data_IF_386958809540
#
_entry.id   IF_386958809540
#
_cell.length_a   1.000
_cell.length_b   1.000
_cell.length_c   1.000
_cell.angle_alpha   90.00
_cell.angle_beta   90.00
_cell.angle_gamma   90.00
#
_symmetry.space_group_name_H-M   'P 1'
#
loop_
_entity.id
_entity.type
_entity.pdbx_description
1 polymer ?
#
# COMPACT_ATOMS: atom_id res chain seq x y z
N UNK A 1 13.26 4.60 -7.13
CA UNK A 1 12.39 5.92 -7.14
C UNK A 1 13.16 6.77 -6.35
N UNK A 2 13.35 7.82 -6.38
CA UNK A 2 13.46 8.89 -5.07
C UNK A 2 12.64 9.88 -4.55
N UNK A 3 12.01 9.52 -3.13
CA UNK A 3 11.20 10.69 -2.49
C UNK A 3 10.65 11.64 -3.22
N UNK A 4 11.53 12.83 -3.81
CA UNK A 4 11.20 13.93 -4.31
C UNK A 4 10.10 13.51 -5.81
N UNK A 5 10.69 12.79 -6.57
CA UNK A 5 10.25 11.96 -7.57
C UNK A 5 8.40 11.45 -7.12
N UNK A 6 8.69 10.71 -5.96
CA UNK A 6 7.58 10.28 -5.30
C UNK A 6 6.52 11.58 -5.29
N UNK A 7 6.70 12.39 -4.14
CA UNK A 7 5.60 13.81 -3.90
C UNK A 7 5.15 14.31 -5.43
N UNK A 8 6.52 14.69 -6.42
CA UNK A 8 6.10 14.94 -7.22
C UNK A 8 5.17 14.51 -8.29
N UNK A 9 5.35 13.36 -8.19
CA UNK A 9 4.65 12.29 -9.54
C UNK A 9 3.51 11.83 -9.49
N UNK A 10 3.64 11.66 -7.63
CA UNK A 10 2.11 10.90 -6.88
C UNK A 10 1.33 11.37 -6.04
N UNK A 11 1.81 12.59 -5.18
CA UNK A 11 1.58 13.29 -4.27
C UNK A 11 0.91 14.57 -4.79
N UNK A 12 1.34 15.27 -5.90
CA UNK A 12 1.13 16.24 -6.91
C UNK A 12 0.50 16.00 -8.06
N UNK A 13 0.42 14.86 -8.58
CA UNK A 13 -0.83 14.07 -9.59
C UNK A 13 -1.92 14.90 -9.98
N UNK A 14 -2.46 14.65 -10.81
CA UNK A 14 -4.37 14.87 -11.08
C UNK A 14 -4.96 14.02 -10.74
N UNK A 15 -5.99 14.94 -9.74
CA UNK A 15 -6.90 14.17 -8.99
C UNK A 15 -7.81 13.55 -10.08
N UNK A 16 -8.06 12.86 -10.33
CA UNK A 16 -9.22 11.71 -11.22
C UNK A 16 -8.94 12.51 -13.25
N UNK A 17 -8.68 13.13 -13.11
CA UNK A 17 -8.36 13.57 -14.73
C UNK A 17 -9.02 14.45 -14.68
N UNK A 18 -9.40 15.38 -13.71
CA UNK A 18 -9.85 17.08 -13.60
C UNK A 18 -9.06 17.93 -13.70
N UNK A 19 -7.90 17.82 -13.58
CA UNK A 19 -6.60 18.76 -13.76
C UNK A 19 -6.73 19.50 -12.52
N UNK A 20 -7.18 18.75 -11.19
CA UNK A 20 -7.11 19.84 -9.93
C UNK A 20 -6.09 18.97 -8.95
N UNK A 21 -5.42 19.67 -8.30
CA UNK A 21 -3.83 19.03 -7.31
C UNK A 21 -4.06 19.32 -6.09
N UNK A 22 -3.91 18.62 -5.57
CA UNK A 22 -2.94 19.09 -3.81
C UNK A 22 -2.36 20.40 -3.94
N UNK A 23 -2.95 21.27 -2.91
CA UNK A 23 -2.13 22.16 -2.86
C UNK A 23 -0.54 22.62 -2.06
N UNK A 24 -0.52 21.25 -1.60
CA UNK A 24 1.26 20.71 -1.24
C UNK A 24 1.02 19.48 -0.62
N UNK A 25 2.05 18.65 -0.42
CA UNK A 25 2.78 17.54 -0.19
C UNK A 25 3.76 17.21 0.41
N UNK A 26 3.90 16.23 1.76
CA UNK A 26 5.12 15.74 2.03
C UNK A 26 5.06 14.78 2.36
N UNK A 27 6.42 13.66 2.57
CA UNK A 27 7.01 13.16 3.67
C UNK A 27 7.87 13.13 4.51
N UNK A 28 7.45 13.13 6.06
CA UNK A 28 7.99 13.33 6.79
C UNK A 28 8.27 12.24 7.75
N UNK A 29 9.90 12.04 7.98
CA UNK A 29 9.88 10.92 9.14
C UNK A 29 9.12 11.24 10.98
N UNK A 30 8.97 10.22 11.37
CA UNK A 30 8.40 9.89 12.64
C UNK A 30 8.91 11.08 13.49
N UNK A 31 10.73 11.71 13.15
CA UNK A 31 11.72 12.40 13.67
C UNK A 31 11.38 13.50 13.40
N UNK A 32 10.92 13.66 12.64
CA UNK A 32 10.59 15.56 11.81
C UNK A 32 11.25 15.67 10.97
N UNK A 33 12.25 14.26 10.11
CA UNK A 33 12.86 14.44 9.31
C UNK A 33 12.30 14.57 7.75
N UNK A 34 12.49 15.91 7.13
CA UNK A 34 11.87 16.21 5.81
C UNK A 34 12.28 14.65 4.63
N UNK A 35 11.70 13.71 4.62
CA UNK A 35 12.70 12.78 3.11
C UNK A 35 11.88 13.64 2.20
N UNK A 36 10.90 14.26 1.37
CA UNK A 36 10.67 14.92 0.31
C UNK A 36 9.54 15.89 0.47
N UNK A 37 9.55 17.03 -0.57
CA UNK A 37 7.98 17.52 -0.02
C UNK A 37 7.73 18.75 -1.57
N UNK A 38 6.78 18.79 -1.89
CA UNK A 38 6.17 20.16 -3.11
C UNK A 38 6.79 21.18 -2.19
N UNK A 39 6.67 22.27 -3.24
CA UNK A 39 7.65 23.55 -3.19
C UNK A 39 7.00 24.79 -2.44
N UNK A 40 5.62 24.28 -2.29
CA UNK A 40 4.45 25.30 -1.81
C UNK A 40 4.41 24.70 -0.52
N UNK A 41 5.19 23.54 -0.28
CA UNK A 41 5.18 22.99 1.48
C UNK A 41 5.58 23.82 2.89
N UNK A 42 4.35 24.01 3.43
CA UNK A 42 5.27 25.12 4.21
C UNK A 42 5.92 24.83 5.61
N UNK A 43 6.96 25.44 5.76
CA UNK A 43 7.77 25.50 6.99
C UNK A 43 7.05 24.81 8.36
N UNK A 44 7.66 24.30 9.10
CA UNK A 44 7.21 23.79 9.95
C UNK A 44 8.69 23.30 11.08
N UNK A 45 7.93 23.31 12.33
CA UNK A 45 8.72 23.30 13.64
C UNK A 45 8.68 21.83 13.77
N UNK A 46 9.81 21.45 14.31
CA UNK A 46 9.60 20.24 15.42
C UNK A 46 8.41 19.68 16.50
N UNK A 47 8.40 20.42 17.05
CA UNK A 47 7.12 20.45 17.75
C UNK A 47 5.82 20.20 17.25
N UNK A 48 5.59 20.30 16.19
CA UNK A 48 4.24 20.39 15.36
C UNK A 48 4.19 19.09 15.09
N UNK A 49 5.70 18.34 14.37
CA UNK A 49 5.22 16.79 14.14
C UNK A 49 5.33 15.79 15.11
N UNK A 50 6.15 16.53 16.79
CA UNK A 50 6.12 15.58 17.68
C UNK A 50 4.35 15.83 18.19
N UNK A 51 4.08 17.14 18.02
CA UNK A 51 2.67 16.84 18.80
C UNK A 51 0.97 15.90 17.84
N UNK A 52 1.54 15.92 16.59
CA UNK A 52 1.16 15.09 15.18
C UNK A 52 0.90 13.36 15.79
N UNK A 53 2.13 13.02 16.07
CA UNK A 53 3.06 11.86 16.38
C UNK A 53 2.54 11.52 17.80
N UNK A 54 2.14 12.41 18.55
CA UNK A 54 1.45 12.25 20.00
C UNK A 54 -0.50 11.95 20.17
N UNK A 55 -0.68 12.99 18.96
CA UNK A 55 -1.78 12.68 18.42
C UNK A 55 -2.50 10.89 18.11
N UNK A 56 -1.38 10.32 17.45
CA UNK A 56 -1.73 8.85 16.56
C UNK A 56 -1.27 7.90 18.01
N UNK A 57 -0.41 8.59 18.83
CA UNK A 57 -0.33 7.63 20.33
C UNK A 57 -0.91 7.75 21.16
N UNK A 58 -2.20 8.66 20.88
CA UNK A 58 -2.96 8.83 22.02
C UNK A 58 -4.30 10.00 21.15
N UNK A 59 -5.13 9.20 20.20
CA UNK A 59 -6.64 9.72 19.61
C UNK A 59 -6.85 11.16 20.41
N UNK A 60 -6.98 12.08 19.38
CA UNK A 60 -8.09 13.42 20.41
C UNK A 60 -6.83 14.17 21.13
N UNK A 61 -5.30 14.16 21.10
CA UNK A 61 -4.47 14.95 21.98
C UNK A 61 -4.91 16.32 21.51
N UNK A 62 -4.57 16.58 20.02
CA UNK A 62 -4.37 17.80 19.45
C UNK A 62 -6.13 18.68 19.36
N UNK A 63 -7.28 17.64 19.79
CA UNK A 63 -8.29 18.44 19.49
C UNK A 63 -8.88 19.51 20.28
N UNK A 64 -8.01 19.90 21.40
CA UNK A 64 -8.44 20.67 22.34
C UNK A 64 -7.52 22.48 21.87
N UNK A 65 -6.17 21.64 21.26
CA UNK A 65 -5.62 22.58 20.87
C UNK A 65 -5.58 23.22 19.34
N UNK A 66 -6.04 22.19 18.81
CA UNK A 66 -5.85 22.15 16.88
C UNK A 66 -4.70 21.73 16.36
N UNK A 67 -4.66 21.36 15.47
CA UNK A 67 -3.26 20.43 14.36
C UNK A 67 -2.43 22.04 14.16
N UNK A 68 -2.01 22.41 14.20
CA UNK A 68 -0.41 23.37 13.90
C UNK A 68 0.22 22.92 12.70
N UNK A 69 0.42 23.65 11.87
CA UNK A 69 1.19 22.92 10.72
C UNK A 69 1.94 24.51 10.23
N UNK A 70 3.23 24.95 9.93
CA UNK A 70 3.58 26.22 9.73
C UNK A 70 2.75 27.46 10.08
N UNK A 71 2.22 27.36 11.34
CA UNK A 71 1.72 28.78 12.07
C UNK A 71 0.23 28.64 11.42
N UNK A 72 -0.53 27.30 10.25
CA UNK A 72 -1.66 27.81 10.03
C UNK A 72 -2.08 26.76 11.05
N UNK A 73 -3.20 27.31 11.94
CA UNK A 73 -4.16 26.19 13.08
C UNK A 73 -4.96 25.49 11.68
N UNK A 74 -5.22 24.36 12.12
CA UNK A 74 -6.20 23.17 11.63
C UNK A 74 -7.49 23.07 12.36
N UNK A 75 -8.45 22.84 12.59
CA UNK A 75 -9.67 22.08 13.29
C UNK A 75 -9.46 20.56 13.08
N UNK A 76 -8.81 19.75 14.16
CA UNK A 76 -9.12 18.71 13.90
C UNK A 76 -10.72 17.72 14.13
N UNK A 77 -10.49 16.94 12.56
CA UNK A 77 -12.02 16.57 12.38
C UNK A 77 -11.52 15.12 12.57
N UNK A 78 -12.51 14.25 12.21
CA UNK A 78 -13.28 12.97 12.80
C UNK A 78 -12.21 12.20 11.36
N UNK A 79 -10.98 11.44 11.90
CA UNK A 79 -10.11 10.54 11.35
C UNK A 79 -10.21 9.27 11.51
N UNK A 80 -9.58 8.48 10.74
CA UNK A 80 -9.28 6.46 11.06
C UNK A 80 -8.25 6.78 12.60
N UNK A 81 -8.57 6.39 13.70
CA UNK A 81 -7.66 6.32 15.18
C UNK A 81 -6.44 5.01 14.38
N UNK A 82 -5.42 6.11 15.13
CA UNK A 82 -4.14 5.58 14.54
C UNK A 82 -3.53 5.54 13.27
N UNK A 83 -4.55 5.98 12.25
CA UNK A 83 -4.54 5.98 10.76
C UNK A 83 -4.14 7.13 10.14
N UNK A 84 -5.16 7.96 10.55
CA UNK A 84 -5.62 8.95 9.64
C UNK A 84 -5.80 10.35 10.97
N UNK A 85 -5.16 11.50 10.47
CA UNK A 85 -5.86 12.66 11.26
C UNK A 85 -5.85 13.40 10.33
N UNK A 86 -6.92 14.19 9.95
CA UNK A 86 -7.90 15.39 9.37
C UNK A 86 -8.09 16.39 10.10
N UNK A 87 -7.78 17.78 9.40
CA UNK A 87 -7.79 18.97 10.12
C UNK A 87 -8.33 20.07 8.86
N UNK A 88 -9.58 20.74 9.08
CA UNK A 88 -10.34 21.38 8.18
C UNK A 88 -9.80 23.35 8.67
N UNK A 89 -9.42 23.85 7.65
CA UNK A 89 -9.29 25.18 7.95
C UNK A 89 -10.26 25.67 6.41
N UNK A 90 -11.53 27.06 6.55
CA UNK A 90 -12.25 26.87 6.24
C UNK A 90 -12.67 25.95 5.02
N UNK A 91 -13.00 26.28 3.91
CA UNK A 91 -13.40 25.30 2.97
C UNK A 91 -11.97 24.44 2.41
N UNK A 92 -10.62 24.75 3.00
CA UNK A 92 -9.74 23.80 2.79
C UNK A 92 -9.45 23.02 4.15
N UNK A 93 -8.14 22.24 3.69
CA UNK A 93 -7.98 21.13 5.28
C UNK A 93 -6.65 20.85 4.64
N UNK A 94 -6.29 19.72 6.09
CA UNK A 94 -4.88 19.06 5.63
C UNK A 94 -5.34 17.55 6.14
N UNK A 95 -4.96 16.38 5.22
CA UNK A 95 -4.60 15.01 6.04
C UNK A 95 -3.51 14.92 6.02
N UNK A 96 -3.31 13.69 7.13
CA UNK A 96 -1.98 12.86 7.16
C UNK A 96 -2.26 11.86 7.73
N UNK A 97 -1.46 10.59 6.77
CA UNK A 97 -1.46 9.46 7.06
C UNK A 97 -0.54 8.89 8.07
N UNK A 98 -0.31 7.76 8.97
CA UNK A 98 1.04 7.12 9.65
C UNK A 98 0.98 6.08 8.70
N UNK A 99 2.28 5.97 8.20
CA UNK A 99 3.11 5.35 7.87
C UNK A 99 3.97 3.97 8.80
N UNK A 100 4.60 3.14 8.73
CA UNK A 100 5.32 2.31 9.37
C UNK A 100 6.38 2.97 9.27
N UNK A 101 7.11 4.48 8.54
CA UNK A 101 8.07 5.17 9.14
C UNK A 101 8.13 6.28 8.48
N UNK A 102 6.87 6.80 8.22
CA UNK A 102 7.23 8.16 7.95
C UNK A 102 5.41 8.40 7.72
N UNK A 103 5.22 10.16 7.80
CA UNK A 103 3.89 10.58 7.91
C UNK A 103 3.75 11.20 6.19
N UNK A 104 2.85 10.81 5.59
CA UNK A 104 2.40 11.57 4.12
C UNK A 104 1.21 12.53 4.54
N UNK A 105 2.01 14.24 3.96
CA UNK A 105 1.07 14.99 3.99
C UNK A 105 -0.13 15.60 3.03
N UNK A 106 -0.98 15.71 3.00
CA UNK A 106 -1.36 16.42 1.92
C UNK A 106 -2.91 17.51 2.38
N UNK A 107 -2.14 18.70 1.63
CA UNK A 107 -3.20 19.70 2.27
C UNK A 107 -3.23 20.14 0.68
N UNK A 108 -4.96 20.28 0.59
CA UNK A 108 -5.70 20.81 -0.07
C UNK A 108 -7.03 22.25 0.06
N UNK A 109 -7.13 22.84 -1.09
CA UNK A 109 -7.95 24.18 -1.15
C UNK A 109 -9.11 23.83 -2.18
N UNK A 110 -9.87 24.38 -2.29
CA UNK A 110 -10.92 24.62 -2.98
C UNK A 110 -10.40 24.82 -4.60
N UNK A 111 -10.74 23.99 -5.06
CA UNK A 111 -11.88 22.85 -5.37
C UNK A 111 -12.00 22.10 -5.13
N UNK A 112 -10.64 21.36 -4.66
CA UNK A 112 -10.37 19.70 -3.93
C UNK A 112 -11.13 19.79 -2.17
N UNK A 113 -11.73 18.40 -2.55
CA UNK A 113 -12.65 18.44 -0.98
C UNK A 113 -11.97 17.37 -0.50
N UNK A 114 -12.04 17.29 0.78
CA UNK A 114 -11.13 16.16 1.75
C UNK A 114 -11.55 14.73 1.10
N UNK A 115 -12.77 14.68 0.92
CA UNK A 115 -12.75 13.02 -0.43
C UNK A 115 -11.98 12.69 -1.25
N UNK A 116 -11.57 13.97 -2.38
CA UNK A 116 -10.49 13.84 -3.39
C UNK A 116 -9.45 13.92 -2.64
N UNK A 117 -8.89 14.50 -1.61
CA UNK A 117 -7.27 14.18 -1.13
C UNK A 117 -7.28 13.20 -0.73
N UNK A 118 -8.34 12.52 0.21
CA UNK A 118 -8.48 10.98 0.46
C UNK A 118 -8.04 10.26 -0.16
N UNK A 119 -8.90 10.63 -1.74
CA UNK A 119 -8.68 9.15 -3.08
C UNK A 119 -7.16 9.73 -3.70
N UNK A 120 -6.35 10.44 -4.00
CA UNK A 120 -5.16 10.95 -4.18
C UNK A 120 -4.10 9.87 -3.54
N UNK A 121 -4.45 10.02 -1.77
CA UNK A 121 -3.75 8.82 -1.24
C UNK A 121 -4.08 7.65 -1.28
N UNK A 122 -5.56 7.48 -1.82
CA UNK A 122 -5.73 5.90 -1.62
C UNK A 122 -5.61 5.42 -2.93
N UNK A 123 -5.82 6.02 -4.03
CA UNK A 123 -4.88 5.58 -5.56
C UNK A 123 -3.49 5.29 -4.93
N UNK A 124 -2.75 5.26 -3.94
CA UNK A 124 -1.70 5.38 -3.66
C UNK A 124 -1.50 4.19 -2.47
N UNK A 125 -2.13 3.42 -1.65
CA UNK A 125 -2.16 2.32 -1.03
C UNK A 125 -2.05 1.47 -2.04
N UNK A 126 -1.01 0.53 -1.69
CA UNK A 126 -0.76 -0.84 -2.11
C UNK A 126 -2.00 -1.64 -2.07
N UNK A 127 -2.77 -1.04 -1.45
CA UNK A 127 -4.56 -1.78 -1.66
C UNK A 127 -5.22 -1.12 -2.88
N UNK A 128 -4.75 -0.35 -3.22
CA UNK A 128 -5.26 0.24 -5.28
C UNK A 128 -4.80 -0.81 -6.07
N UNK A 129 -3.58 -1.45 -5.82
CA UNK A 129 -3.27 -2.39 -6.55
C UNK A 129 -3.81 -3.83 -6.29
N UNK A 130 -4.11 -4.13 -4.87
CA UNK A 130 -4.80 -5.10 -4.66
C UNK A 130 -6.49 -5.35 -4.71
N UNK A 131 -7.31 -3.96 -4.85
CA UNK A 131 -8.53 -3.71 -5.22
C UNK A 131 -8.48 -3.53 -6.74
N UNK A 132 -8.04 -2.74 -7.25
CA UNK A 132 -8.12 -2.55 -8.65
C UNK A 132 -7.66 -3.18 -9.80
N UNK A 133 -6.47 -4.14 -9.14
CA UNK A 133 -5.81 -4.67 -10.31
C UNK A 133 -5.55 -6.65 -10.06
N UNK A 134 -5.81 -6.78 -8.49
CA UNK A 134 -5.64 -8.11 -8.17
C UNK A 134 -6.90 -8.84 -8.26
N UNK A 135 -7.70 -8.01 -7.55
CA UNK A 135 -9.17 -8.54 -7.03
C UNK A 135 -10.45 -7.71 -8.68
N UNK A 136 -9.39 -7.73 -9.37
CA UNK A 136 -10.52 -7.30 -10.57
C UNK A 136 -10.97 -8.38 -11.42
N UNK A 137 -12.16 -8.31 -12.12
CA UNK A 137 -13.14 -9.69 -13.10
C UNK A 137 -12.14 -9.28 -14.15
N UNK A 138 -11.96 -10.78 -14.29
CA UNK A 138 -11.55 -11.67 -15.66
C UNK A 138 -12.16 -12.46 -16.34
N UNK A 139 -12.81 -12.74 -17.42
CA UNK A 139 -14.12 -13.50 -17.79
C UNK A 139 -15.37 -13.90 -16.90
N UNK A 140 -16.13 -12.66 -16.21
CA UNK A 140 -16.90 -13.25 -15.25
C UNK A 140 -15.94 -13.78 -13.76
N UNK A 141 -14.58 -14.08 -13.77
CA UNK A 141 -14.15 -15.10 -12.29
C UNK A 141 -13.41 -13.47 -11.70
N UNK A 142 -13.09 -13.91 -10.20
CA UNK A 142 -12.17 -13.15 -9.76
C UNK A 142 -11.64 -13.84 -8.95
N UNK A 143 -10.50 -13.21 -8.10
CA UNK A 143 -9.45 -13.99 -7.55
C UNK A 143 -9.75 -14.44 -5.73
N UNK A 144 -9.77 -15.42 -5.08
CA UNK A 144 -10.92 -15.96 -3.71
C UNK A 144 -9.81 -14.94 -2.90
N UNK A 145 -8.84 -14.36 -3.20
CA UNK A 145 -7.65 -13.66 -1.67
C UNK A 145 -6.60 -13.23 -2.75
N UNK A 146 -6.17 -11.83 -2.80
CA UNK A 146 -4.86 -11.85 -2.98
C UNK A 146 -4.12 -10.32 -1.82
N UNK A 147 -2.66 -10.48 -2.18
CA UNK A 147 -1.76 -9.66 -1.10
C UNK A 147 -0.42 -9.43 -1.85
N UNK A 148 0.01 -7.80 -1.39
CA UNK A 148 1.39 -7.62 -1.85
C UNK A 148 2.21 -7.52 -0.33
N UNK A 149 3.09 -8.47 -0.27
CA UNK A 149 4.11 -8.57 0.50
C UNK A 149 5.46 -8.28 0.21
N UNK A 150 6.06 -7.63 1.43
CA UNK A 150 7.19 -7.34 1.42
C UNK A 150 8.48 -8.57 1.27
N UNK A 151 9.48 -8.61 0.95
CA UNK A 151 10.10 -9.88 0.86
C UNK A 151 10.45 -10.54 2.77
N UNK A 152 10.94 -9.16 3.62
CA UNK A 152 10.68 -9.52 4.88
C UNK A 152 9.27 -10.05 5.50
N UNK A 153 8.23 -10.78 4.71
CA UNK A 153 6.96 -10.71 5.21
C UNK A 153 6.12 -9.63 5.94
N UNK A 154 6.11 -8.36 5.87
CA UNK A 154 5.78 -7.42 6.16
C UNK A 154 4.58 -7.29 4.93
N UNK A 155 3.03 -7.43 5.58
CA UNK A 155 2.17 -7.22 4.69
C UNK A 155 1.92 -5.75 3.83
N UNK A 156 1.86 -5.41 2.71
CA UNK A 156 2.07 -4.04 2.37
C UNK A 156 0.32 -3.42 1.92
N UNK A 157 -0.47 -4.75 1.57
CA UNK A 157 -1.53 -4.88 1.21
C UNK A 157 -2.46 -5.95 1.20
N UNK A 158 -3.28 -5.94 1.50
CA UNK A 158 -4.47 -7.60 1.17
C UNK A 158 -6.02 -7.40 0.91
N UNK A 159 -6.27 -8.47 0.30
CA UNK A 159 -7.93 -8.60 0.61
C UNK A 159 -8.60 -8.88 1.40
N UNK A 160 -9.84 -8.78 2.33
CA UNK A 160 -10.19 -9.02 3.38
C UNK A 160 -9.95 -10.36 4.00
N UNK A 161 -10.20 -11.33 2.81
CA UNK A 161 -10.34 -12.85 2.88
C UNK A 161 -8.76 -13.72 2.72
N UNK A 162 -7.93 -12.59 2.63
CA UNK A 162 -6.37 -13.70 2.68
C UNK A 162 -6.09 -13.95 3.73
N UNK A 163 -5.63 -14.62 3.62
CA UNK A 163 -5.33 -15.77 5.21
C UNK A 163 -4.22 -15.61 5.71
N UNK A 164 -4.36 -15.42 6.86
CA UNK A 164 -3.24 -15.10 8.04
C UNK A 164 -2.14 -16.28 8.22
N UNK A 165 -0.72 -15.78 7.68
CA UNK A 165 0.11 -16.48 7.40
C UNK A 165 1.21 -16.41 8.15
N UNK A 166 2.25 -17.37 8.68
CA UNK A 166 3.27 -17.41 9.19
C UNK A 166 4.41 -17.12 8.96
N UNK A 167 5.65 -16.13 9.56
CA UNK A 167 6.86 -15.51 9.25
C UNK A 167 7.47 -16.59 8.03
N UNK A 168 7.44 -17.95 8.50
CA UNK A 168 8.48 -19.19 8.24
C UNK A 168 7.97 -19.44 6.45
N UNK A 169 6.45 -19.32 6.62
CA UNK A 169 6.18 -19.65 5.25
C UNK A 169 6.44 -18.15 4.41
N UNK A 170 6.91 -17.24 4.51
CA UNK A 170 7.04 -16.04 3.23
C UNK A 170 8.93 -16.69 3.02
N UNK A 171 9.36 -16.99 4.20
CA UNK A 171 10.13 -17.03 4.26
C UNK A 171 11.08 -18.46 3.76
N UNK A 172 10.08 -19.74 3.43
CA UNK A 172 10.31 -20.62 2.56
C UNK A 172 10.01 -19.93 1.32
N UNK A 173 8.86 -19.51 0.70
CA UNK A 173 8.55 -18.93 -0.67
C UNK A 173 9.85 -17.76 -1.07
N UNK A 174 10.44 -17.33 -0.45
CA UNK A 174 11.82 -16.50 -0.51
C UNK A 174 13.18 -17.25 -0.68
N UNK A 175 12.93 -18.57 -0.02
CA UNK A 175 14.13 -19.64 -0.59
C UNK A 175 14.32 -20.18 -1.50
N UNK A 176 12.81 -20.44 -2.31
CA UNK A 176 12.47 -21.44 -3.56
C UNK A 176 12.90 -20.18 -4.47
N UNK A 177 12.76 -18.74 -4.42
CA UNK A 177 13.14 -18.01 -5.56
C UNK A 177 14.30 -17.91 -5.69
N UNK A 178 14.90 -18.11 -4.28
CA UNK A 178 16.90 -17.97 -4.54
C UNK A 178 17.62 -19.09 -4.50
N UNK A 179 17.00 -20.27 -4.73
CA UNK A 179 17.06 -21.63 -4.52
C UNK A 179 16.07 -22.74 -5.45
N UNK A 180 15.41 -22.64 -6.25
CA UNK A 180 14.86 -23.23 -7.10
C UNK A 180 14.57 -24.71 -7.07
N UNK A 181 13.36 -25.15 -6.45
CA UNK A 181 12.92 -26.58 -6.12
C UNK A 181 12.68 -27.07 -4.74
N UNK A 182 13.50 -26.16 -3.76
CA UNK A 182 13.34 -26.06 -2.22
C UNK A 182 12.03 -26.38 -1.51
N UNK A 183 10.92 -26.05 -2.47
CA UNK A 183 9.57 -26.20 -2.05
C UNK A 183 9.07 -27.52 -2.49
N UNK A 184 9.70 -28.04 -3.51
CA UNK A 184 8.94 -29.25 -4.34
C UNK A 184 8.86 -30.18 -3.71
N UNK A 185 9.82 -31.09 -2.46
CA UNK A 185 9.77 -32.09 -1.53
C UNK A 185 8.63 -31.32 -0.43
N UNK A 186 8.56 -30.41 0.02
CA UNK A 186 7.63 -29.92 1.38
C UNK A 186 6.26 -29.76 0.75
N UNK A 187 6.64 -29.20 -0.21
CA UNK A 187 5.39 -28.26 -0.31
C UNK A 187 4.89 -26.91 -0.19
N UNK A 188 4.14 -25.62 -0.69
CA UNK A 188 3.77 -24.58 -0.25
C UNK A 188 3.06 -24.31 0.29
N UNK A 189 3.42 -23.54 1.27
CA UNK A 189 2.23 -23.18 2.75
C UNK A 189 2.45 -22.44 2.42
N UNK A 190 0.72 -21.76 2.52
CA UNK A 190 0.28 -20.08 3.06
C UNK A 190 -0.88 -20.29 3.64
N UNK A 191 -0.92 -20.13 4.83
CA UNK A 191 -2.27 -19.53 5.56
C UNK A 191 -2.09 -21.27 6.36
N UNK A 192 -1.35 -21.97 6.60
CA UNK A 192 -1.54 -22.91 7.22
C UNK A 192 -2.33 -24.11 5.74
N UNK A 193 -2.57 -23.89 4.71
CA UNK A 193 -2.95 -24.62 3.48
C UNK A 193 -1.38 -25.29 2.66
N UNK A 194 -1.16 -26.35 2.61
CA UNK A 194 -0.75 -27.17 1.90
C UNK A 194 -0.96 -26.72 0.47
N UNK A 195 0.16 -26.72 -0.65
CA UNK A 195 -0.07 -26.25 -2.18
C UNK A 195 0.60 -27.16 -2.39
N UNK A 196 0.68 -28.10 -3.85
CA UNK A 196 1.51 -29.24 -4.48
C UNK A 196 2.04 -28.13 -5.54
N UNK A 197 3.79 -27.77 -5.06
CA UNK A 197 4.31 -26.63 -6.29
C UNK A 197 4.14 -27.35 -7.57
N UNK A 198 3.96 -26.82 -8.72
CA UNK A 198 3.69 -27.25 -10.30
C UNK A 198 4.80 -26.30 -10.73
N UNK A 199 4.64 -26.63 -12.31
CA UNK A 199 5.55 -25.40 -12.96
C UNK A 199 5.76 -24.28 -13.01
N UNK A 200 6.82 -23.51 -12.35
CA UNK A 200 6.34 -21.69 -12.55
C UNK A 200 7.47 -21.06 -13.17
N UNK A 201 8.18 -20.12 -13.14
CA UNK A 201 9.26 -19.85 -13.58
C UNK A 201 10.46 -19.28 -12.31
N UNK A 202 11.75 -20.48 -12.84
CA UNK A 202 12.88 -20.01 -11.66
C UNK A 202 12.99 -18.99 -11.62
N UNK A 203 12.79 -18.23 -10.16
CA UNK A 203 13.39 -16.65 -9.82
C UNK A 203 12.61 -16.00 -10.25
N UNK A 204 11.36 -16.15 -11.03
CA UNK A 204 10.38 -15.27 -11.13
C UNK A 204 8.92 -15.35 -10.87
N UNK A 205 8.66 -17.20 -10.70
CA UNK A 205 6.82 -17.38 -10.54
C UNK A 205 7.12 -18.51 -9.99
N UNK A 206 6.48 -19.06 -8.49
CA UNK A 206 5.98 -20.19 -8.38
C UNK A 206 4.79 -20.17 -7.63
N UNK A 207 4.32 -21.10 -8.45
CA UNK A 207 2.70 -22.40 -8.91
C UNK A 207 2.28 -23.43 -7.43
N UNK A 208 1.28 -23.14 -6.80
CA UNK A 208 0.61 -23.82 -6.18
C UNK A 208 -0.52 -24.27 -6.46
N UNK A 209 -0.74 -25.89 -6.72
CA UNK A 209 -1.87 -26.48 -6.64
C UNK A 209 -2.95 -27.08 -5.39
N UNK A 210 -4.01 -26.94 -5.07
CA UNK A 210 -4.55 -27.87 -3.95
C UNK A 210 -6.16 -27.85 -4.40
N UNK A 211 -6.15 -29.26 -5.59
CA UNK A 211 -7.27 -29.91 -5.94
C UNK A 211 -7.73 -28.96 -7.35
N UNK A 212 -8.96 -28.27 -6.76
CA UNK A 212 -9.51 -27.38 -8.06
C UNK A 212 -8.86 -26.13 -7.93
N UNK A 213 -8.69 -25.31 -6.85
CA UNK A 213 -8.02 -24.36 -7.07
C UNK A 213 -6.34 -24.41 -6.57
N UNK A 214 -5.76 -22.64 -6.08
CA UNK A 214 -4.22 -22.54 -6.21
C UNK A 214 -3.78 -21.10 -5.90
N UNK A 215 -2.51 -20.97 -6.42
CA UNK A 215 -1.90 -20.60 -5.66
C UNK A 215 -0.93 -19.75 -6.87
N UNK A 216 -0.81 -18.07 -7.32
CA UNK A 216 0.39 -17.78 -7.81
C UNK A 216 1.26 -16.48 -7.15
N UNK A 217 2.46 -17.07 -6.93
CA UNK A 217 3.31 -15.73 -6.50
C UNK A 217 4.32 -15.75 -7.21
N UNK A 218 4.30 -14.40 -7.80
CA UNK A 218 5.58 -13.69 -8.53
C UNK A 218 6.12 -13.01 -7.70
N UNK A 219 7.33 -12.72 -7.87
CA UNK A 219 8.55 -12.12 -7.48
C UNK A 219 9.16 -10.77 -8.07
N UNK A 220 8.57 -9.45 -7.28
CA UNK A 220 9.38 -8.10 -7.93
C UNK A 220 10.75 -7.99 -7.27
N UNK A 221 11.01 -6.65 -7.31
CA UNK A 221 12.64 -6.30 -6.82
C UNK A 221 12.52 -6.08 -5.43
N UNK A 222 11.03 -5.69 -4.87
CA UNK A 222 11.06 -5.57 -3.05
C UNK A 222 9.24 -6.46 -2.57
N UNK A 223 8.97 -7.09 -3.49
CA UNK A 223 7.27 -7.34 -3.21
C UNK A 223 7.34 -8.81 -3.65
N UNK A 224 6.55 -9.79 -2.70
CA UNK A 224 6.09 -10.76 -3.31
C UNK A 224 4.24 -10.39 -4.07
N UNK A 225 3.87 -10.50 -4.94
CA UNK A 225 2.33 -10.30 -5.79
C UNK A 225 1.75 -12.20 -5.41
N UNK A 226 0.59 -12.03 -4.85
CA UNK A 226 0.13 -13.53 -4.51
C UNK A 226 -1.27 -13.55 -4.55
N UNK A 227 -2.07 -14.11 -5.62
CA UNK A 227 -2.94 -14.73 -5.76
C UNK A 227 -3.64 -15.98 -5.46
N UNK A 228 -4.57 -16.19 -4.68
CA UNK A 228 -5.47 -17.47 -4.51
C UNK A 228 -6.48 -17.76 -4.98
N UNK A 229 -6.72 -18.76 -6.17
CA UNK A 229 -7.69 -18.79 -7.30
C UNK A 229 -8.42 -19.68 -5.88
N UNK A 230 -9.83 -20.35 -6.38
CA UNK A 230 -10.57 -21.41 -6.41
C UNK A 230 -11.70 -21.65 -7.85
N UNK A 231 -12.28 -22.82 -7.52
CA UNK A 231 -13.14 -23.17 -9.07
C UNK A 231 -14.16 -22.11 -8.71
N UNK A 232 -14.92 -21.48 -10.56
CA UNK A 232 -14.72 -21.51 -11.32
C UNK A 232 -13.25 -21.17 -12.33
N UNK A 233 -12.76 -20.30 -11.51
CA UNK A 233 -11.38 -19.67 -11.67
C UNK A 233 -10.25 -20.53 -12.12
N UNK A 234 -9.68 -20.52 -13.43
CA UNK A 234 -8.37 -21.30 -13.92
C UNK A 234 -7.11 -20.85 -13.47
N UNK A 235 -6.11 -22.09 -13.83
CA UNK A 235 -4.79 -21.10 -12.99
C UNK A 235 -4.01 -20.35 -14.08
N UNK A 236 -4.60 -20.17 -15.64
CA UNK A 236 -4.37 -19.48 -16.30
C UNK A 236 -4.79 -17.66 -16.24
N UNK A 237 -5.92 -17.76 -15.62
CA UNK A 237 -6.83 -16.81 -15.65
C UNK A 237 -5.93 -15.95 -13.93
N UNK A 238 -5.52 -16.59 -13.14
CA UNK A 238 -4.48 -16.36 -11.81
C UNK A 238 -3.12 -15.70 -12.13
N UNK A 239 -2.99 -16.56 -13.28
CA UNK A 239 -1.01 -16.43 -13.94
C UNK A 239 -1.11 -14.65 -14.10
N UNK A 240 -2.18 -14.21 -15.22
CA UNK A 240 -2.17 -13.33 -15.56
C UNK A 240 -2.29 -12.22 -15.08
N UNK A 241 -3.39 -12.27 -14.14
CA UNK A 241 -3.60 -11.33 -13.02
C UNK A 241 -2.19 -10.84 -12.31
N UNK A 242 -1.97 -11.93 -11.85
CA UNK A 242 -0.30 -11.56 -11.08
C UNK A 242 0.89 -11.39 -11.49
N UNK A 243 0.91 -11.97 -12.78
CA UNK A 243 2.19 -11.73 -13.22
C UNK A 243 2.20 -10.36 -13.80
N UNK A 244 1.05 -9.79 -14.40
CA UNK A 244 0.33 -8.72 -15.12
C UNK A 244 1.05 -7.42 -13.97
N UNK A 245 0.45 -7.70 -12.90
CA UNK A 245 0.86 -6.89 -11.85
C UNK A 245 2.76 -6.62 -11.36
N UNK A 246 2.83 -8.24 -11.04
CA UNK A 246 4.13 -7.75 -11.01
C UNK A 246 5.22 -7.50 -12.27
N UNK A 247 4.99 -7.68 -13.06
CA UNK A 247 5.89 -7.34 -14.54
C UNK A 247 5.95 -5.90 -14.55
N UNK A 248 4.67 -5.38 -14.13
CA UNK A 248 4.29 -3.73 -14.01
C UNK A 248 5.51 -3.05 -12.93
N UNK A 249 4.99 -3.38 -12.00
CA UNK A 249 5.87 -3.13 -10.64
C UNK A 249 7.75 -3.47 -10.78
N UNK A 250 8.05 -4.29 -11.52
CA UNK A 250 9.09 -4.62 -11.76
C UNK A 250 10.03 -3.39 -12.65
N UNK A 251 9.13 -2.71 -13.81
CA UNK A 251 9.17 -2.09 -14.91
C UNK A 251 9.48 -0.72 -14.27
N UNK A 252 8.64 -0.48 -12.83
CA UNK A 252 8.47 0.62 -12.03
C UNK A 252 9.87 0.55 -11.24
N UNK A 253 11.07 -0.52 -11.58
CA UNK A 253 11.46 -0.54 -10.39
C UNK A 253 11.12 -1.20 -8.87
N UNK A 254 10.55 -1.14 -8.72
CA UNK A 254 9.69 -2.07 -7.67
C UNK A 254 9.53 -3.59 -7.19
#
# INVERSE_FOLDING_TARGET
MSWQTYVDEHLMCDIDGTGQHLASSAIIGHDGSVWAKSTSFPQFKPDEITGIMKDFDSPGHLAPTGLHLGGTKYMVIQGEPGAVIRGKKGSGGITIKKTAQALVFGIYEEPVTPGQCNMVKKKMSWQAYVDDHLMCEIEGNFLSSAAIIGHDGSVWAQSADFPQFKPEEITGIMNDFNEPGTLAPTGLYLGGTKYMVIQGEPGAVIRGKKGPGGVTVKKTSMALIIGIYDEPMTPGQCNMIVERLGDYLMEQGL
#
